data_IF_200894563420
#
_entry.id   IF_200894563420
#
_cell.length_a   1.000
_cell.length_b   1.000
_cell.length_c   1.000
_cell.angle_alpha   90.00
_cell.angle_beta   90.00
_cell.angle_gamma   90.00
#
_symmetry.space_group_name_H-M   'P 1'
#
loop_
_entity.id
_entity.type
_entity.pdbx_description
1 polymer ?
#
# COMPACT_ATOMS: atom_id res chain seq x y z
N UNK A 1 29.90 -3.83 7.81
CA UNK A 1 28.93 -3.16 7.14
C UNK A 1 28.24 -2.25 7.74
N UNK A 2 28.75 -0.32 6.72
CA UNK A 2 27.88 0.74 7.71
C UNK A 2 26.55 0.72 7.57
N UNK A 3 25.82 1.35 8.71
CA UNK A 3 23.83 1.29 8.85
C UNK A 3 24.00 1.88 7.00
N UNK A 4 24.55 3.43 7.19
CA UNK A 4 24.38 3.61 5.78
C UNK A 4 24.43 3.70 4.75
N UNK A 5 25.08 2.29 4.42
CA UNK A 5 25.35 1.41 2.85
C UNK A 5 23.48 0.57 3.49
N UNK A 6 23.69 -0.02 4.98
CA UNK A 6 22.57 -0.92 4.32
C UNK A 6 20.89 0.10 4.15
N UNK A 7 20.55 0.97 4.33
CA UNK A 7 20.25 2.02 3.61
C UNK A 7 19.76 2.36 2.52
N UNK A 8 20.84 2.91 2.00
CA UNK A 8 21.07 2.94 0.86
C UNK A 8 20.50 1.51 0.05
N UNK A 9 20.73 0.52 0.22
CA UNK A 9 20.69 -0.67 -0.18
C UNK A 9 19.42 -1.06 -0.44
N UNK A 10 18.04 -0.63 0.72
CA UNK A 10 17.12 -0.61 0.95
C UNK A 10 16.16 0.21 0.18
N UNK A 11 16.58 1.65 0.03
CA UNK A 11 16.19 2.47 -0.64
C UNK A 11 15.85 2.07 -2.01
N UNK A 12 17.57 1.63 -2.70
CA UNK A 12 17.64 1.12 -4.16
C UNK A 12 16.55 -0.14 -4.42
N UNK A 13 16.57 -1.15 -3.31
CA UNK A 13 15.72 -1.96 -3.12
C UNK A 13 13.95 -2.18 -3.24
N UNK A 14 13.63 -0.85 -2.59
CA UNK A 14 12.27 -0.19 -2.76
C UNK A 14 12.49 0.66 -3.89
N UNK A 15 13.30 1.36 -4.53
CA UNK A 15 13.18 1.84 -6.05
C UNK A 15 12.72 0.79 -7.10
N UNK A 16 13.83 -0.02 -7.03
CA UNK A 16 13.60 -0.96 -8.04
C UNK A 16 12.17 -1.92 -8.11
N UNK A 17 11.60 -1.79 -7.10
CA UNK A 17 10.55 -2.55 -6.54
C UNK A 17 9.10 -1.64 -6.58
N UNK A 18 9.39 -0.58 -6.68
CA UNK A 18 8.21 0.67 -6.51
C UNK A 18 7.03 0.23 -6.98
N UNK A 19 6.99 -0.41 -8.81
CA UNK A 19 5.84 -0.26 -9.61
C UNK A 19 5.17 -1.69 -9.25
N UNK A 20 6.31 -2.47 -8.91
CA UNK A 20 5.14 -4.14 -8.45
C UNK A 20 4.27 -3.78 -6.61
N UNK A 21 5.20 -3.09 -5.91
CA UNK A 21 4.28 -2.35 -4.66
C UNK A 21 2.97 -1.23 -4.79
N UNK A 22 3.11 -0.71 -6.07
CA UNK A 22 2.22 0.48 -6.46
C UNK A 22 1.45 -0.49 -7.28
N UNK A 23 1.78 -1.69 -8.00
CA UNK A 23 0.06 -2.22 -8.50
C UNK A 23 -0.41 -2.87 -7.60
N UNK A 24 -0.02 -3.60 -6.48
CA UNK A 24 -0.55 -4.27 -5.29
C UNK A 24 -1.28 -3.18 -4.72
N UNK A 25 -1.11 -2.27 -4.40
CA UNK A 25 -1.39 -0.94 -3.46
C UNK A 25 -2.89 -0.64 -4.61
N UNK A 26 -2.46 -0.19 -5.50
CA UNK A 26 -4.12 -0.09 -6.45
C UNK A 26 -4.44 -0.96 -6.57
N UNK A 27 -4.87 -2.47 -6.56
CA UNK A 27 -5.33 -3.29 -6.65
C UNK A 27 -6.78 -3.40 -5.88
N UNK A 28 -5.51 -3.02 -4.28
CA UNK A 28 -6.64 -3.40 -3.27
C UNK A 28 -7.39 -1.88 -3.20
N UNK A 29 -7.26 -0.39 -3.71
CA UNK A 29 -7.90 0.46 -3.65
C UNK A 29 -8.99 0.21 -4.51
N UNK A 30 -8.56 -0.39 -5.24
CA UNK A 30 -10.05 -1.26 -6.52
C UNK A 30 -11.21 -2.00 -5.39
N UNK A 31 -10.61 -2.87 -4.86
CA UNK A 31 -11.01 -3.50 -4.10
C UNK A 31 -12.12 -2.80 -2.92
N UNK A 32 -11.30 -2.36 -2.57
CA UNK A 32 -12.14 -1.34 -1.14
C UNK A 32 -13.18 -0.55 -1.75
N UNK A 33 -12.52 0.18 -2.71
CA UNK A 33 -13.51 1.53 -3.91
C UNK A 33 -15.29 0.37 -4.00
N UNK A 34 -14.87 -0.82 -4.43
CA UNK A 34 -15.46 -1.69 -4.98
C UNK A 34 -16.54 -2.31 -3.40
N UNK A 35 -16.20 -2.44 -2.56
CA UNK A 35 -16.82 -2.49 -1.34
C UNK A 35 -17.61 -1.49 -0.92
N UNK A 36 -16.89 -0.60 -0.97
CA UNK A 36 -18.05 0.65 -0.94
C UNK A 36 -19.14 1.31 -1.50
N UNK A 37 -19.04 1.01 -2.77
CA UNK A 37 -20.10 1.11 -3.86
C UNK A 37 -21.08 -0.12 -3.47
N UNK A 38 -20.84 -1.47 -2.97
CA UNK A 38 -21.77 -2.63 -2.33
C UNK A 38 -22.56 -1.76 -1.50
N UNK A 39 -21.80 -1.44 -0.29
CA UNK A 39 -22.36 -0.72 1.23
C UNK A 39 -23.26 0.53 0.69
N UNK A 40 -22.67 1.08 -0.09
CA UNK A 40 -23.88 2.43 -0.55
C UNK A 40 -25.37 1.58 -1.31
N UNK A 41 -25.14 0.91 -1.86
CA UNK A 41 -26.07 0.19 -2.73
C UNK A 41 -26.88 -0.41 -1.63
N UNK A 42 -26.53 -1.16 -0.86
CA UNK A 42 -26.97 -1.62 0.55
C UNK A 42 -27.66 -0.63 1.25
N UNK A 43 -27.09 0.51 1.71
CA UNK A 43 -28.06 1.76 2.59
C UNK A 43 -29.00 2.30 1.28
N UNK A 44 -28.89 2.19 -0.35
CA UNK A 44 -29.82 2.76 -0.72
C UNK A 44 -31.17 1.55 -1.08
N UNK A 45 -31.14 0.75 -0.74
CA UNK A 45 -31.90 -0.41 -0.44
C UNK A 45 -32.02 -1.38 0.56
N UNK A 46 -31.97 -0.71 1.53
CA UNK A 46 -32.14 -1.11 3.31
C UNK A 46 -33.09 -1.77 3.37
N UNK A 47 -34.70 -1.12 3.09
CA UNK A 47 -35.57 -1.54 3.46
C UNK A 47 -36.19 -3.02 2.72
N UNK A 48 -35.51 -3.57 1.31
CA UNK A 48 -35.44 -5.14 1.20
C UNK A 48 -34.92 -6.40 1.38
N UNK A 49 -33.78 -5.52 2.60
CA UNK A 49 -32.77 -6.41 3.53
C UNK A 49 -32.96 -6.77 4.72
N UNK A 50 -34.36 -5.98 4.96
CA UNK A 50 -35.03 -6.62 6.47
C UNK A 50 -35.48 -8.16 6.62
N UNK A 51 -35.09 -8.93 7.49
CA UNK A 51 -35.88 -10.47 8.15
C UNK A 51 -37.66 -10.12 7.52
N UNK A 52 -37.60 -11.01 6.91
CA UNK A 52 -39.50 -11.10 7.04
C UNK A 52 -39.64 -11.74 8.68
N UNK A 53 -39.30 -11.84 9.53
CA UNK A 53 -40.09 -11.68 10.74
C UNK A 53 -39.98 -10.11 11.01
N UNK A 54 -39.49 -9.41 10.70
CA UNK A 54 -39.67 -8.05 11.05
C UNK A 54 -40.36 -7.52 10.34
N UNK A 55 -41.26 -7.87 9.63
CA UNK A 55 -42.51 -7.64 8.73
C UNK A 55 -43.60 -8.51 9.34
N UNK A 56 -43.35 -9.56 10.05
CA UNK A 56 -44.78 -10.46 10.90
C UNK A 56 -45.27 -9.94 11.82
N UNK A 57 -45.30 -8.42 12.31
CA UNK A 57 -46.16 -8.27 13.32
C UNK A 57 -47.61 -8.59 12.75
N UNK A 58 -48.12 -9.18 13.41
CA UNK A 58 -49.84 -10.05 13.23
C UNK A 58 -50.07 -9.03 14.04
N UNK A 59 -51.35 -8.37 13.43
CA UNK A 59 -51.84 -7.55 13.61
C UNK A 59 -53.42 -7.85 15.23
N UNK A 60 -52.74 -8.56 16.12
CA UNK A 60 -53.61 -9.11 17.24
C UNK A 60 -52.80 -8.98 18.53
N UNK A 61 -51.59 -8.20 18.27
CA UNK A 61 -50.71 -8.32 19.90
C UNK A 61 -51.08 -6.40 20.21
N UNK A 62 -51.84 -5.92 21.09
CA UNK A 62 -51.50 -5.00 21.77
C UNK A 62 -49.58 -4.43 21.67
N UNK A 63 -49.74 -3.29 20.46
CA UNK A 63 -48.17 -2.96 20.54
C UNK A 63 -47.72 -2.33 21.82
N UNK A 64 -46.88 -2.63 22.88
CA UNK A 64 -46.16 -2.54 23.86
C UNK A 64 -45.54 -1.53 23.20
N UNK A 65 -45.90 0.09 23.37
CA UNK A 65 -44.67 1.24 23.57
C UNK A 65 -43.90 0.54 23.75
N UNK A 66 -42.09 0.85 23.34
CA UNK A 66 -41.20 0.60 24.38
C UNK A 66 -40.85 2.27 24.90
N UNK A 67 -40.17 1.98 25.82
CA UNK A 67 -39.83 3.21 26.14
C UNK A 67 -38.96 4.36 25.70
N UNK A 68 -38.67 4.21 24.53
CA UNK A 68 -37.87 4.62 23.33
C UNK A 68 -38.97 5.48 22.53
N UNK A 69 -40.25 4.74 22.34
CA UNK A 69 -40.87 4.99 21.26
C UNK A 69 -40.36 4.72 20.13
N UNK A 70 -39.57 3.67 19.54
CA UNK A 70 -39.01 3.37 18.35
C UNK A 70 -39.90 1.70 17.85
N UNK A 71 -40.07 1.47 17.05
CA UNK A 71 -40.43 0.24 16.70
C UNK A 71 -39.45 -0.88 16.50
N UNK A 72 -39.59 -2.09 16.77
CA UNK A 72 -38.59 -3.21 16.64
C UNK A 72 -37.89 -3.15 15.32
N UNK A 73 -38.90 -3.08 14.04
CA UNK A 73 -38.39 -2.73 13.15
C UNK A 73 -37.27 -1.61 12.49
N UNK A 74 -37.93 -0.20 13.36
CA UNK A 74 -36.80 0.73 13.22
C UNK A 74 -35.53 0.77 13.86
N UNK A 75 -35.67 0.21 14.89
CA UNK A 75 -34.41 -0.15 15.80
C UNK A 75 -33.42 -0.92 14.77
N UNK A 76 -34.07 -1.98 14.02
CA UNK A 76 -33.08 -2.91 13.69
C UNK A 76 -32.63 -2.49 11.98
N UNK A 77 -33.35 -1.45 11.43
CA UNK A 77 -33.28 -1.09 10.59
C UNK A 77 -31.61 0.32 11.00
N UNK A 78 -32.01 0.83 11.77
CA UNK A 78 -31.39 1.85 12.46
C UNK A 78 -29.75 1.14 13.04
N UNK A 79 -29.93 0.45 13.32
CA UNK A 79 -28.35 -0.91 13.61
C UNK A 79 -27.65 -1.04 12.39
N UNK A 80 -28.93 -1.36 11.29
CA UNK A 80 -28.42 -2.00 9.91
C UNK A 80 -27.21 -0.86 9.74
N UNK A 81 -28.02 0.25 9.38
CA UNK A 81 -27.57 1.43 8.67
C UNK A 81 -25.97 2.05 9.23
N UNK A 82 -26.33 1.80 10.69
CA UNK A 82 -25.29 2.79 11.73
C UNK A 82 -23.65 1.89 11.33
N UNK A 83 -24.01 0.14 11.55
CA UNK A 83 -22.71 -0.71 11.15
C UNK A 83 -22.51 -0.13 9.50
N UNK A 84 -23.54 0.32 8.77
CA UNK A 84 -23.02 0.10 6.97
C UNK A 84 -22.03 1.35 7.09
N UNK A 85 -22.56 2.69 7.66
CA UNK A 85 -21.66 3.39 7.69
C UNK A 85 -20.80 3.49 8.34
N UNK A 86 -20.18 3.10 9.66
CA UNK A 86 -19.00 2.49 10.39
C UNK A 86 -18.21 1.59 9.35
N UNK A 87 -18.97 0.68 8.78
CA UNK A 87 -17.76 0.18 7.81
C UNK A 87 -16.95 0.61 6.76
N UNK A 88 -18.07 1.85 6.22
CA UNK A 88 -17.89 2.23 5.10
C UNK A 88 -16.96 3.31 5.74
N UNK A 89 -17.25 4.08 6.83
CA UNK A 89 -16.23 4.93 7.06
C UNK A 89 -14.56 4.67 7.59
N UNK A 90 -14.62 3.21 7.57
CA UNK A 90 -12.82 2.46 8.00
C UNK A 90 -12.37 2.14 6.82
N UNK A 91 -13.12 1.72 5.68
CA UNK A 91 -12.95 1.64 4.28
C UNK A 91 -12.15 2.79 3.98
N UNK A 92 -13.36 4.11 4.05
CA UNK A 92 -12.51 5.32 3.25
C UNK A 92 -11.12 5.43 4.28
N UNK A 93 -11.06 5.48 5.63
CA UNK A 93 -10.18 5.79 5.97
C UNK A 93 -8.45 4.63 5.36
N UNK A 94 -9.53 3.42 4.92
CA UNK A 94 -7.65 2.36 4.60
C UNK A 94 -7.40 3.10 3.45
N UNK A 95 -8.36 3.85 2.56
CA UNK A 95 -7.89 4.18 1.13
C UNK A 95 -7.09 5.81 1.55
N UNK A 96 -7.14 6.62 2.20
CA UNK A 96 -6.69 7.55 2.45
C UNK A 96 -5.14 6.60 2.83
N UNK A 97 -5.23 5.67 3.50
CA UNK A 97 -4.19 5.72 4.13
C UNK A 97 -3.28 5.06 2.97
N UNK A 98 -3.51 3.98 2.08
CA UNK A 98 -2.93 3.72 0.80
C UNK A 98 -2.76 4.57 -0.23
N UNK A 99 -3.41 5.93 -0.23
CA UNK A 99 -2.88 6.71 -1.34
C UNK A 99 -1.89 7.94 -1.08
N UNK A 100 -1.98 7.78 0.35
CA UNK A 100 -0.86 8.37 1.42
C UNK A 100 0.29 7.50 1.17
N UNK A 101 0.68 6.21 1.02
CA UNK A 101 0.98 5.04 1.52
C UNK A 101 2.13 5.77 -0.26
N UNK A 102 1.26 5.37 -1.31
CA UNK A 102 1.99 5.41 -2.60
C UNK A 102 2.38 6.76 -2.83
N UNK A 103 1.94 8.07 -2.66
CA UNK A 103 2.61 9.22 -2.64
C UNK A 103 3.75 8.97 -1.93
N UNK A 104 4.00 8.81 -0.84
CA UNK A 104 5.01 8.62 0.25
C UNK A 104 6.19 7.65 -1.14
N UNK A 105 5.96 6.67 -1.22
CA UNK A 105 6.57 5.71 -2.67
C UNK A 105 6.86 6.14 -3.52
N UNK A 106 6.24 7.08 -4.14
CA UNK A 106 6.46 7.92 -5.41
C UNK A 106 7.56 8.89 -4.93
N UNK A 107 7.31 9.71 -3.91
CA UNK A 107 7.98 10.66 -3.29
C UNK A 107 9.93 10.32 -3.19
N UNK A 108 9.68 9.23 -2.48
CA UNK A 108 11.07 8.80 -2.07
C UNK A 108 11.59 7.93 -3.25
N UNK A 109 11.02 7.38 -4.07
CA UNK A 109 11.79 7.22 -5.86
C UNK A 109 12.56 8.00 -6.28
N UNK A 110 11.59 9.23 -6.45
CA UNK A 110 12.18 10.20 -7.04
C UNK A 110 13.88 10.94 -6.62
N UNK A 111 13.77 10.81 -5.78
CA UNK A 111 14.96 11.13 -4.60
C UNK A 111 15.82 10.11 -5.55
N UNK A 112 15.72 8.97 -5.41
CA UNK A 112 17.03 7.76 -5.27
C UNK A 112 17.06 7.73 -7.28
N UNK A 113 16.25 7.75 -7.46
CA UNK A 113 15.84 8.28 -9.03
C UNK A 113 16.61 8.94 -10.02
N UNK A 114 17.15 9.98 -9.09
CA UNK A 114 18.01 11.19 -9.53
C UNK A 114 19.11 11.11 -9.40
N UNK A 115 19.36 10.17 -7.95
CA UNK A 115 20.80 9.63 -8.22
C UNK A 115 21.61 8.41 -9.10
N UNK A 116 20.75 7.54 -9.44
CA UNK A 116 20.38 6.41 -9.76
C UNK A 116 21.40 6.81 -12.09
N UNK A 117 20.36 7.66 -12.01
CA UNK A 117 20.60 8.62 -13.43
C UNK A 117 21.61 8.80 -13.43
N UNK A 118 22.75 9.15 -12.44
CA UNK A 118 23.50 9.63 -12.76
C UNK A 118 25.12 9.01 -12.63
N UNK A 119 24.76 7.64 -12.34
CA UNK A 119 25.80 6.62 -12.04
C UNK A 119 25.78 5.63 -13.54
N UNK A 120 26.85 5.49 -14.37
CA UNK A 120 26.98 4.66 -15.53
C UNK A 120 25.96 3.97 -15.60
N UNK A 121 25.56 3.70 -17.21
CA UNK A 121 24.42 2.36 -17.48
C UNK A 121 25.00 1.26 -17.00
N UNK A 122 26.74 0.57 -17.49
CA UNK A 122 26.49 -0.57 -16.94
C UNK A 122 26.32 -0.96 -15.72
N UNK A 123 26.73 0.50 -14.63
CA UNK A 123 26.15 0.16 -12.99
C UNK A 123 24.59 0.19 -12.75
N UNK A 124 23.78 1.10 -13.75
CA UNK A 124 22.65 0.90 -13.27
C UNK A 124 21.94 -0.48 -14.05
N UNK A 125 22.22 -1.06 -15.02
CA UNK A 125 21.76 -2.68 -15.12
C UNK A 125 22.26 -3.41 -14.54
N UNK A 126 23.86 -3.20 -14.02
CA UNK A 126 23.71 -4.06 -12.60
C UNK A 126 23.35 -3.94 -11.42
N UNK A 127 22.55 -3.06 -11.28
CA UNK A 127 22.11 -3.07 -9.59
C UNK A 127 20.05 -3.61 -10.14
N UNK A 128 19.85 -2.78 -11.53
CA UNK A 128 18.69 -3.75 -11.86
C UNK A 128 18.37 -4.89 -11.70
N UNK A 129 19.30 -5.89 -12.54
CA UNK A 129 19.84 -7.58 -11.78
C UNK A 129 19.97 -7.51 -10.81
N UNK A 130 20.19 -6.78 -10.16
CA UNK A 130 20.96 -7.27 -8.86
C UNK A 130 19.29 -6.85 -7.46
N UNK A 131 18.95 -6.01 -7.81
CA UNK A 131 17.16 -5.94 -6.98
C UNK A 131 16.12 -5.38 -7.56
N UNK A 132 15.75 -5.28 -8.58
CA UNK A 132 14.71 -5.63 -9.79
C UNK A 132 14.16 -7.79 -9.73
N UNK A 133 15.43 -8.34 -10.18
CA UNK A 133 15.52 -9.31 -10.37
C UNK A 133 15.87 -10.44 -9.76
N UNK A 134 16.02 -9.90 -8.62
CA UNK A 134 16.78 -10.43 -7.40
C UNK A 134 17.60 -11.52 -7.49
N UNK A 135 18.68 -11.17 -9.00
CA UNK A 135 20.09 -12.34 -9.07
C UNK A 135 20.88 -12.14 -7.97
N UNK A 136 21.72 -12.87 -7.36
CA UNK A 136 22.54 -13.20 -5.93
C UNK A 136 24.22 -12.94 -6.81
N UNK A 137 24.60 -12.75 -6.02
CA UNK A 137 26.01 -12.29 -6.78
C UNK A 137 27.25 -12.91 -7.30
N UNK A 138 26.60 -14.86 -7.36
CA UNK A 138 27.29 -15.50 -8.17
C UNK A 138 26.59 -15.16 -9.57
N UNK A 139 25.37 -15.02 -9.23
CA UNK A 139 25.01 -15.07 -10.68
C UNK A 139 25.09 -13.93 -11.59
N UNK A 140 25.46 -12.64 -10.82
CA UNK A 140 25.99 -11.62 -11.38
C UNK A 140 26.97 -11.67 -12.02
N UNK A 141 28.06 -12.16 -10.94
CA UNK A 141 29.64 -12.89 -11.32
C UNK A 141 29.44 -13.66 -12.58
N UNK A 142 28.55 -14.85 -12.81
CA UNK A 142 28.76 -15.40 -14.36
C UNK A 142 28.25 -14.47 -15.01
N UNK A 143 27.23 -13.78 -15.34
CA UNK A 143 26.48 -12.46 -16.41
C UNK A 143 27.36 -11.90 -16.50
N UNK A 144 28.33 -11.29 -15.59
CA UNK A 144 29.62 -10.41 -16.03
C UNK A 144 30.62 -10.88 -16.13
N UNK A 145 30.91 -11.73 -15.94
CA UNK A 145 32.43 -12.77 -16.68
C UNK A 145 33.49 -11.82 -15.16
N UNK A 146 32.71 -12.42 -14.10
CA UNK A 146 33.21 -11.63 -12.84
C UNK A 146 33.57 -12.16 -11.86
N UNK A 147 34.23 -12.43 -10.78
CA UNK A 147 34.02 -13.51 -9.37
C UNK A 147 32.92 -12.93 -8.81
N UNK A 148 32.24 -14.10 -8.04
CA UNK A 148 31.29 -13.20 -6.84
C UNK A 148 32.12 -12.49 -5.98
N UNK A 149 32.99 -12.52 -5.54
CA UNK A 149 33.77 -11.49 -4.44
C UNK A 149 33.42 -10.00 -5.63
N UNK A 150 34.38 -9.93 -6.56
CA UNK A 150 34.30 -9.10 -7.43
C UNK A 150 33.14 -8.33 -7.61
N UNK A 151 31.66 -9.28 -7.65
CA UNK A 151 30.52 -8.49 -8.00
C UNK A 151 30.03 -8.27 -6.73
N UNK A 152 30.08 -8.44 -5.86
CA UNK A 152 29.72 -7.98 -4.00
C UNK A 152 30.65 -6.63 -4.11
N UNK A 153 31.91 -6.59 -4.36
CA UNK A 153 33.20 -5.45 -4.49
C UNK A 153 32.23 -4.06 -5.40
N UNK A 154 32.09 -4.76 -6.23
CA UNK A 154 31.33 -3.79 -7.13
C UNK A 154 29.99 -3.06 -7.20
N UNK A 155 28.99 -4.02 -6.45
CA UNK A 155 28.04 -3.77 -5.69
C UNK A 155 28.13 -2.41 -4.68
N UNK A 156 29.03 -2.85 -3.80
CA UNK A 156 29.55 -2.01 -2.86
C UNK A 156 30.12 -0.61 -3.59
N UNK A 157 31.15 -0.33 -4.55
CA UNK A 157 31.35 0.56 -5.07
C UNK A 157 30.56 1.53 -5.58
N UNK A 158 29.20 0.70 -6.47
CA UNK A 158 28.41 1.83 -6.73
C UNK A 158 27.50 2.14 -5.38
N UNK A 159 27.18 1.91 -4.60
CA UNK A 159 26.43 2.38 -3.37
C UNK A 159 27.18 2.89 -2.61
N UNK A 160 28.65 2.75 -2.33
CA UNK A 160 29.80 4.16 -2.06
C UNK A 160 29.18 5.51 -2.86
N UNK A 161 29.30 5.37 -4.12
CA UNK A 161 29.04 6.24 -5.01
C UNK A 161 27.70 7.14 -4.86
N UNK A 162 26.70 6.34 -4.67
CA UNK A 162 25.17 6.52 -4.41
C UNK A 162 25.44 7.68 -3.15
N UNK A 163 26.30 7.16 -1.92
CA UNK A 163 26.32 7.56 -0.85
C UNK A 163 26.86 9.14 -1.03
N UNK A 164 27.92 9.23 -1.88
CA UNK A 164 28.17 10.65 -2.14
C UNK A 164 27.34 11.73 -2.33
N UNK A 165 26.54 10.95 -3.20
CA UNK A 165 25.79 12.13 -3.95
C UNK A 165 23.90 12.46 -2.91
N UNK A 166 24.08 11.50 -2.15
CA UNK A 166 23.02 11.86 -1.04
C UNK A 166 23.42 13.03 0.13
N UNK A 167 25.03 13.21 0.12
CA UNK A 167 25.28 14.08 0.96
C UNK A 167 25.31 15.93 0.57
N UNK A 168 25.61 15.27 -1.12
CA UNK A 168 25.30 16.69 -1.66
C UNK A 168 24.10 17.55 -1.76
N UNK A 169 23.10 16.44 -1.76
CA UNK A 169 21.80 16.78 -2.35
C UNK A 169 21.32 17.13 0.11
N UNK A 170 22.12 16.71 0.53
CA UNK A 170 21.13 17.03 2.04
C UNK A 170 22.52 17.52 2.90
N UNK A 171 22.85 18.65 3.11
CA UNK A 171 23.33 19.43 3.68
C UNK A 171 23.37 19.07 5.52
N UNK A 172 22.18 18.61 5.94
CA UNK A 172 21.92 18.39 7.23
C UNK A 172 22.83 17.25 7.36
N UNK A 173 22.95 16.43 6.61
CA UNK A 173 24.26 14.66 6.98
C UNK A 173 25.41 14.98 6.67
N UNK A 174 26.26 16.46 6.58
CA UNK A 174 27.41 16.39 6.15
C UNK A 174 28.59 16.25 7.48
#
# INVERSE_FOLDING_TARGET
>A
MNSRMKEIEQKLFNYFNRDKRIRVLNNRLELLRKQISEINYKLEHIDYDLPEESMAIGYDEKVKTSPTGYSFAERTLYNITDRLLESKKIKEGQIANIENTIRDIVADSTNIGDNIELIREGDREFLEQKYKYGKKDWQLGMEYGISRQAAGKRKNTIILDILKWEVWFDPAKR
#
